data_IF_199604611752
#
_entry.id   IF_199604611752
#
_cell.length_a   1.000
_cell.length_b   1.000
_cell.length_c   1.000
_cell.angle_alpha   90.00
_cell.angle_beta   90.00
_cell.angle_gamma   90.00
#
_symmetry.space_group_name_H-M   'P 1'
#
loop_
_entity.id
_entity.type
_entity.pdbx_description
1 polymer ?
#
# COMPACT_ATOMS: atom_id res chain seq x y z
N UNK A 1 31.10 17.24 -0.38
CA UNK A 1 29.34 16.61 -0.15
C UNK A 1 28.48 16.67 -2.08
N UNK A 2 28.73 15.18 -2.57
CA UNK A 2 28.59 15.67 -3.42
C UNK A 2 26.61 15.74 -3.76
N UNK A 3 26.61 16.66 -4.88
CA UNK A 3 24.96 17.12 -5.22
C UNK A 3 24.84 15.87 -6.42
N UNK A 4 23.37 15.46 -6.48
CA UNK A 4 22.86 14.43 -7.50
C UNK A 4 22.17 15.15 -8.33
N UNK A 5 22.04 15.11 -9.06
CA UNK A 5 21.07 16.09 -10.44
C UNK A 5 19.19 15.11 -9.87
N UNK A 6 18.73 16.13 -10.46
CA UNK A 6 17.53 15.31 -11.28
C UNK A 6 17.42 14.45 -12.29
N UNK A 7 16.52 13.16 -11.94
CA UNK A 7 17.05 12.14 -12.25
C UNK A 7 17.53 10.99 -12.22
N UNK A 8 18.35 11.36 -11.14
CA UNK A 8 19.45 10.35 -10.50
C UNK A 8 18.55 9.77 -9.96
N UNK A 9 18.60 7.86 -10.06
CA UNK A 9 17.82 7.18 -9.44
C UNK A 9 18.53 6.97 -7.90
N UNK A 10 17.65 6.53 -7.13
CA UNK A 10 18.06 6.40 -5.32
C UNK A 10 17.64 4.49 -4.77
N UNK A 11 18.63 4.00 -4.59
CA UNK A 11 18.30 2.51 -4.61
C UNK A 11 18.69 2.79 -2.93
N UNK A 12 17.89 1.91 -2.02
CA UNK A 12 18.15 1.72 -0.60
C UNK A 12 18.72 0.29 -0.92
N UNK A 13 20.25 0.48 -0.31
CA UNK A 13 21.18 -0.61 -0.05
C UNK A 13 21.64 -1.38 0.91
N UNK A 14 20.98 -0.94 2.38
CA UNK A 14 20.95 -1.53 3.68
C UNK A 14 19.79 -0.82 4.37
N UNK A 15 18.94 -1.78 4.71
CA UNK A 15 17.99 -1.70 5.43
C UNK A 15 17.12 -3.01 5.67
N UNK A 16 16.52 -2.89 6.75
CA UNK A 16 15.68 -4.08 7.21
C UNK A 16 14.35 -3.96 6.26
N UNK A 17 13.94 -3.49 5.37
CA UNK A 17 12.71 -3.23 4.62
C UNK A 17 13.23 -4.11 3.35
N UNK A 18 14.36 -4.27 3.24
CA UNK A 18 14.69 -5.21 2.30
C UNK A 18 14.50 -6.85 2.30
N UNK A 19 13.99 -7.01 3.21
CA UNK A 19 13.05 -8.15 3.65
C UNK A 19 11.82 -8.24 2.57
N UNK A 20 11.10 -7.18 2.39
CA UNK A 20 9.72 -7.63 1.43
C UNK A 20 10.10 -6.68 0.64
N UNK A 21 10.88 -5.72 0.28
CA UNK A 21 10.73 -4.68 -0.55
C UNK A 21 12.17 -4.25 -1.20
N UNK A 22 12.47 -3.66 -2.20
CA UNK A 22 13.81 -2.57 -3.02
C UNK A 22 13.37 -1.52 -2.56
N UNK A 23 13.62 -0.63 -1.96
CA UNK A 23 13.05 1.18 -2.08
C UNK A 23 13.93 1.24 -3.43
N UNK A 24 13.32 1.94 -4.25
CA UNK A 24 13.79 2.95 -5.52
C UNK A 24 13.14 4.13 -5.54
N UNK A 25 13.32 4.80 -5.94
CA UNK A 25 13.23 6.31 -6.43
C UNK A 25 13.96 7.18 -7.39
N UNK A 26 13.28 8.13 -7.88
CA UNK A 26 14.01 8.84 -8.82
C UNK A 26 14.27 10.43 -8.24
N UNK A 27 14.87 11.08 -8.46
CA UNK A 27 15.07 12.40 -7.95
C UNK A 27 14.66 13.38 -8.65
N UNK A 28 13.28 14.44 -7.72
CA UNK A 28 12.67 14.96 -9.03
C UNK A 28 13.64 16.53 -8.37
N UNK A 29 14.34 16.80 -7.65
CA UNK A 29 15.29 18.03 -7.85
C UNK A 29 16.55 17.56 -7.54
N UNK A 30 17.86 18.35 -7.68
CA UNK A 30 18.49 18.28 -7.13
C UNK A 30 18.81 18.12 -5.44
N UNK A 31 19.46 16.87 -4.93
CA UNK A 31 19.87 16.84 -3.25
C UNK A 31 21.16 16.31 -2.84
N UNK A 32 21.51 15.86 -1.96
CA UNK A 32 22.43 15.06 -1.53
C UNK A 32 22.13 13.85 -0.96
N UNK A 33 22.83 12.66 -0.55
CA UNK A 33 22.38 11.03 -0.38
C UNK A 33 23.34 10.94 0.91
N UNK A 34 22.32 10.01 2.21
CA UNK A 34 23.25 9.25 2.32
C UNK A 34 24.19 8.28 2.32
N UNK A 35 24.75 7.43 2.94
CA UNK A 35 25.73 6.51 2.46
C UNK A 35 24.82 5.06 2.65
N UNK A 36 23.78 4.78 2.88
CA UNK A 36 23.10 3.93 2.91
C UNK A 36 22.09 3.65 1.59
N UNK A 37 22.25 4.68 0.65
CA UNK A 37 21.72 4.60 -0.45
C UNK A 37 22.70 5.21 -1.48
N UNK A 38 22.70 4.12 -2.31
CA UNK A 38 23.07 4.36 -3.82
C UNK A 38 22.46 4.74 -4.86
N UNK A 39 23.42 5.83 -6.04
CA UNK A 39 22.89 6.35 -6.61
C UNK A 39 23.05 5.92 -8.13
N UNK A 40 22.29 5.63 -8.78
CA UNK A 40 22.67 5.76 -10.69
C UNK A 40 22.24 6.84 -11.27
N UNK A 41 23.12 7.47 -11.83
CA UNK A 41 22.96 8.51 -12.84
C UNK A 41 23.24 8.35 -13.80
N UNK A 42 22.06 8.13 -14.79
CA UNK A 42 21.99 7.64 -16.38
C UNK A 42 23.04 8.91 -17.18
N UNK A 43 23.55 8.38 -18.48
CA UNK A 43 24.27 9.54 -18.51
C UNK A 43 23.00 10.40 -19.65
N UNK A 44 22.02 9.50 -19.89
CA UNK A 44 20.40 9.85 -20.50
C UNK A 44 19.63 10.25 -19.96
N UNK A 45 19.29 11.52 -19.32
CA UNK A 45 17.99 11.47 -18.60
C UNK A 45 17.02 11.18 -18.90
N UNK A 46 16.60 10.38 -20.09
CA UNK A 46 15.51 9.50 -19.85
C UNK A 46 15.65 8.35 -20.15
N UNK A 47 16.75 7.53 -20.09
CA UNK A 47 16.67 6.80 -19.62
C UNK A 47 16.14 6.18 -17.99
N UNK A 48 15.84 7.65 -17.21
CA UNK A 48 15.60 7.23 -15.26
C UNK A 48 14.44 6.36 -15.24
N UNK A 49 13.28 6.59 -16.15
CA UNK A 49 11.94 6.22 -15.58
C UNK A 49 12.00 4.94 -16.36
N UNK A 50 12.55 4.35 -17.87
CA UNK A 50 12.82 3.04 -18.09
C UNK A 50 13.66 2.15 -16.78
N UNK A 51 14.82 2.27 -16.61
CA UNK A 51 15.62 1.78 -15.62
C UNK A 51 14.73 1.64 -14.49
N UNK A 52 14.17 2.76 -13.79
CA UNK A 52 13.18 2.03 -12.78
C UNK A 52 12.52 1.60 -13.11
N UNK A 53 11.42 1.65 -13.96
CA UNK A 53 10.73 0.05 -14.53
C UNK A 53 11.34 -1.13 -14.44
N UNK A 54 12.38 -1.20 -15.06
CA UNK A 54 13.15 -2.74 -15.32
C UNK A 54 13.73 -2.66 -14.17
N UNK A 55 14.19 -1.64 -13.41
CA UNK A 55 14.70 -2.15 -11.77
C UNK A 55 13.51 -2.71 -10.63
N UNK A 56 12.31 -2.05 -11.04
CA UNK A 56 11.02 -2.91 -10.31
C UNK A 56 10.86 -3.67 -10.71
N UNK A 57 10.27 -4.18 -11.98
CA UNK A 57 10.43 -5.60 -12.49
C UNK A 57 11.57 -6.44 -12.21
N UNK A 58 12.43 -6.33 -11.51
CA UNK A 58 13.10 -7.45 -11.72
C UNK A 58 13.59 -7.55 -9.80
N UNK A 59 12.48 -6.90 -9.24
CA UNK A 59 12.67 -6.47 -7.65
C UNK A 59 13.21 -7.85 -6.79
N UNK A 60 12.07 -8.80 -7.40
CA UNK A 60 12.18 -10.06 -6.74
C UNK A 60 13.20 -10.96 -6.99
N UNK A 61 13.90 -10.96 -7.88
CA UNK A 61 15.18 -11.65 -8.56
C UNK A 61 16.09 -10.75 -8.09
N UNK A 62 16.27 -9.52 -7.30
CA UNK A 62 16.96 -8.42 -6.54
C UNK A 62 17.25 -8.96 -5.20
N UNK A 63 16.16 -9.28 -4.52
CA UNK A 63 15.91 -9.43 -3.20
C UNK A 63 16.89 -11.10 -3.18
N UNK A 64 15.78 -11.95 -3.97
CA UNK A 64 16.82 -12.85 -3.83
C UNK A 64 17.77 -13.87 -3.88
N UNK A 65 18.38 -13.24 -5.31
CA UNK A 65 20.05 -13.62 -5.16
C UNK A 65 20.27 -12.47 -5.02
N UNK A 66 20.42 -11.52 -4.55
CA UNK A 66 21.67 -10.38 -4.40
C UNK A 66 21.32 -9.90 -2.66
N UNK A 67 20.74 -10.52 -2.25
CA UNK A 67 20.79 -10.25 -0.98
C UNK A 67 21.57 -10.94 0.04
N UNK A 68 21.91 -10.11 0.72
CA UNK A 68 22.96 -10.37 2.26
C UNK A 68 22.27 -10.73 3.61
N UNK A 69 22.28 -11.59 4.11
CA UNK A 69 21.56 -11.36 5.63
C UNK A 69 22.00 -10.81 6.36
N UNK A 70 22.50 -9.56 6.97
CA UNK A 70 23.16 -9.19 8.17
C UNK A 70 22.59 -9.68 9.62
N UNK A 71 23.39 -9.38 10.52
CA UNK A 71 23.58 -9.33 11.78
C UNK A 71 22.30 -8.63 12.55
N UNK A 72 22.35 -7.83 11.77
CA UNK A 72 21.61 -6.02 12.81
C UNK A 72 20.84 -5.54 11.31
N UNK A 73 21.37 -5.64 10.29
CA UNK A 73 20.31 -5.05 9.18
C UNK A 73 20.67 -5.92 8.12
N UNK A 74 19.98 -6.01 7.23
CA UNK A 74 20.11 -6.60 5.47
C UNK A 74 20.58 -5.66 4.60
N UNK A 75 21.26 -5.76 3.38
CA UNK A 75 21.94 -5.21 2.68
C UNK A 75 21.38 -6.19 1.07
N UNK A 76 21.72 -5.20 0.06
CA UNK A 76 22.05 -5.96 -1.21
C UNK A 76 23.67 -5.66 -1.45
N UNK A 77 23.73 -7.39 -2.59
CA UNK A 77 24.98 -6.98 -2.63
C UNK A 77 25.61 -6.05 -3.83
N UNK A 78 25.93 -4.60 -3.74
CA UNK A 78 25.83 -3.95 -4.75
C UNK A 78 26.64 -4.13 -5.68
N UNK A 79 27.98 -4.94 -5.77
CA UNK A 79 28.88 -5.42 -6.56
C UNK A 79 28.03 -6.20 -7.79
N UNK A 80 27.54 -7.15 -7.53
CA UNK A 80 26.13 -8.49 -7.85
C UNK A 80 25.05 -7.46 -8.84
N UNK A 81 24.42 -5.94 -8.05
CA UNK A 81 23.58 -5.42 -8.43
C UNK A 81 23.75 -4.54 -10.14
N UNK A 82 25.24 -3.87 -9.61
CA UNK A 82 25.40 -3.52 -10.72
C UNK A 82 25.67 -4.23 -11.86
N UNK A 83 25.77 -5.68 -11.64
CA UNK A 83 26.16 -6.37 -13.01
C UNK A 83 24.58 -6.87 -13.49
N UNK A 84 24.09 -6.44 -12.92
CA UNK A 84 22.16 -6.68 -13.36
C UNK A 84 22.15 -6.49 -15.11
N UNK A 85 21.47 -7.39 -15.56
CA UNK A 85 21.10 -7.10 -17.34
C UNK A 85 20.30 -6.39 -17.35
N UNK A 86 20.46 -5.47 -17.60
CA UNK A 86 19.28 -4.33 -18.47
C UNK A 86 18.99 -4.60 -19.30
N UNK A 87 17.89 -5.16 -20.37
CA UNK A 87 17.17 -5.00 -21.89
C UNK A 87 17.39 -3.50 -22.24
N UNK A 88 18.30 -3.34 -23.40
CA UNK A 88 17.70 -2.08 -23.66
C UNK A 88 17.03 -1.95 -25.47
N UNK A 89 15.71 -1.84 -24.67
CA UNK A 89 14.97 -1.78 -26.40
C UNK A 89 15.41 0.17 -26.27
N UNK A 90 14.91 0.15 -28.11
CA UNK A 90 15.34 1.47 -28.50
C UNK A 90 14.54 2.56 -28.17
N UNK A 91 14.74 3.89 -27.92
CA UNK A 91 14.20 4.89 -26.83
C UNK A 91 13.08 5.19 -27.19
N UNK A 92 12.59 5.20 -28.90
CA UNK A 92 11.09 5.22 -28.71
C UNK A 92 9.98 4.18 -28.00
N UNK A 93 10.57 2.79 -28.07
CA UNK A 93 9.79 1.78 -27.42
C UNK A 93 10.28 2.00 -26.19
N UNK A 94 11.24 2.19 -25.38
CA UNK A 94 11.13 2.35 -24.02
C UNK A 94 10.17 3.41 -23.32
N UNK A 95 9.90 4.77 -24.30
CA UNK A 95 8.93 5.43 -24.24
C UNK A 95 7.55 5.28 -24.33
N UNK A 96 7.03 3.95 -24.58
CA UNK A 96 5.97 3.69 -24.95
C UNK A 96 5.61 2.66 -23.73
N UNK A 97 6.88 1.80 -23.52
CA UNK A 97 6.65 0.83 -22.14
C UNK A 97 6.67 1.88 -20.99
N UNK A 98 7.24 3.26 -21.03
CA UNK A 98 6.43 3.81 -19.63
C UNK A 98 6.03 4.33 -19.63
N UNK A 99 4.38 4.65 -20.73
CA UNK A 99 3.15 5.09 -20.91
C UNK A 99 2.19 4.09 -20.40
N UNK A 100 2.56 3.02 -21.02
CA UNK A 100 1.53 1.94 -20.79
C UNK A 100 2.03 1.39 -19.37
N UNK A 101 3.27 0.84 -18.45
CA UNK A 101 3.58 0.98 -17.02
C UNK A 101 2.39 2.02 -16.70
N UNK A 102 2.46 3.40 -16.97
CA UNK A 102 2.05 4.21 -15.99
C UNK A 102 0.31 4.27 -16.11
N UNK A 103 -0.30 3.84 -17.09
CA UNK A 103 -1.41 3.71 -17.73
C UNK A 103 -2.22 2.30 -16.82
N UNK A 104 -1.39 1.39 -16.67
CA UNK A 104 -1.81 0.15 -16.00
C UNK A 104 -1.83 0.22 -14.57
N UNK A 105 -0.58 0.86 -13.85
CA UNK A 105 -0.94 1.40 -12.31
C UNK A 105 -1.90 2.34 -11.90
N UNK A 106 -1.97 3.38 -13.00
CA UNK A 106 -3.50 4.35 -13.09
C UNK A 106 -4.61 3.38 -12.32
N UNK A 107 -4.89 2.69 -13.27
CA UNK A 107 -5.72 1.71 -13.31
C UNK A 107 -6.02 0.72 -12.18
N UNK A 108 -4.69 0.22 -11.57
CA UNK A 108 -5.02 -0.77 -10.41
C UNK A 108 -5.10 0.46 -9.08
N UNK A 109 -4.43 1.48 -8.77
CA UNK A 109 -5.01 2.59 -7.99
C UNK A 109 -6.36 2.68 -8.05
N UNK A 110 -7.72 3.10 -9.03
CA UNK A 110 -8.61 2.71 -9.19
C UNK A 110 -9.16 2.22 -9.09
N UNK A 111 -8.88 0.48 -8.92
CA UNK A 111 -9.81 -0.49 -8.07
C UNK A 111 -9.50 -0.75 -6.82
N UNK A 112 -8.53 -0.14 -6.45
CA UNK A 112 -7.69 -0.32 -4.96
C UNK A 112 -8.38 0.52 -4.35
N UNK A 113 -8.53 2.11 -4.95
CA UNK A 113 -9.39 3.26 -4.19
C UNK A 113 -11.26 2.70 -4.06
N UNK A 114 -11.27 2.12 -5.32
CA UNK A 114 -12.81 1.19 -4.83
C UNK A 114 -12.85 0.22 -4.19
N UNK A 115 -11.92 -0.45 -3.79
CA UNK A 115 -12.20 -1.22 -2.58
C UNK A 115 -11.98 -1.12 -1.37
N UNK A 116 -11.30 0.08 -1.38
CA UNK A 116 -11.52 1.05 0.46
C UNK A 116 -12.95 1.74 0.39
N UNK A 117 -13.54 2.29 -0.93
CA UNK A 117 -14.80 2.81 -0.65
C UNK A 117 -15.68 1.96 -0.22
N UNK A 118 -15.88 0.53 -1.09
CA UNK A 118 -16.65 -0.49 -0.63
C UNK A 118 -16.64 -0.96 0.65
N UNK A 119 -15.44 -1.13 1.07
CA UNK A 119 -14.87 -1.67 2.47
C UNK A 119 -15.92 -0.37 3.95
N UNK A 120 -15.98 1.08 3.18
CA UNK A 120 -16.31 1.98 4.06
C UNK A 120 -17.91 2.40 4.22
N UNK A 121 -18.19 1.83 2.87
CA UNK A 121 -19.44 1.86 2.56
C UNK A 121 -20.13 0.60 3.48
N UNK A 122 -19.93 -0.63 3.02
CA UNK A 122 -19.90 -1.90 3.85
C UNK A 122 -20.32 -1.44 5.53
N UNK A 123 -19.47 -0.95 6.15
CA UNK A 123 -18.97 -0.79 7.42
C UNK A 123 -20.06 0.18 7.88
N UNK A 124 -20.44 1.02 7.28
CA UNK A 124 -21.58 2.26 7.45
C UNK A 124 -22.76 1.62 7.28
N UNK A 125 -22.91 0.81 6.61
CA UNK A 125 -24.26 -0.28 6.41
C UNK A 125 -24.74 -1.47 7.67
N UNK A 126 -23.38 -2.07 7.61
CA UNK A 126 -23.77 -2.53 9.07
C UNK A 126 -23.44 -2.07 10.43
N UNK A 127 -23.14 -0.92 10.62
CA UNK A 127 -23.42 0.17 11.79
C UNK A 127 -25.18 0.59 11.41
N UNK A 128 -25.54 1.06 10.57
CA UNK A 128 -26.95 1.27 10.59
C UNK A 128 -27.86 0.42 10.91
N UNK A 129 -27.66 -0.94 10.05
CA UNK A 129 -28.55 -1.98 10.66
C UNK A 129 -28.34 -2.26 11.94
N UNK A 130 -27.04 -2.27 12.64
CA UNK A 130 -27.44 -2.47 13.89
C UNK A 130 -27.89 -1.38 14.73
N UNK A 131 -27.81 -0.16 14.94
CA UNK A 131 -28.66 0.74 15.31
C UNK A 131 -29.79 0.93 14.72
N UNK A 132 -30.75 0.33 13.89
CA UNK A 132 -32.10 0.21 13.84
C UNK A 132 -32.52 -0.87 14.62
N UNK A 133 -31.68 -2.14 14.77
CA UNK A 133 -31.95 -3.26 15.23
C UNK A 133 -31.88 -3.07 16.88
N UNK A 134 -31.29 -2.29 17.28
CA UNK A 134 -31.09 -1.84 18.76
C UNK A 134 -32.35 -0.77 19.28
N UNK A 135 -32.51 0.17 18.55
CA UNK A 135 -33.58 0.87 18.74
C UNK A 135 -35.32 0.15 18.43
N UNK A 136 -35.10 -0.85 17.80
CA UNK A 136 -36.49 -1.68 17.48
C UNK A 136 -36.91 -0.75 16.14
N UNK A 137 -36.16 -0.68 15.30
CA UNK A 137 -36.68 -0.04 13.82
C UNK A 137 -36.25 -0.86 12.56
N UNK A 138 -35.78 -1.79 12.68
CA UNK A 138 -35.09 -2.57 11.75
C UNK A 138 -36.65 -3.41 11.09
N UNK A 139 -37.33 -3.83 11.76
CA UNK A 139 -38.38 -4.71 11.28
C UNK A 139 -39.88 -3.98 12.36
N UNK A 140 -40.76 -3.69 11.46
CA UNK A 140 -42.39 -3.61 12.30
C UNK A 140 -42.20 -4.50 13.47
N UNK A 141 -42.93 -3.16 14.75
CA UNK A 141 -43.61 -3.80 15.62
C UNK A 141 -45.10 -4.49 15.50
N UNK A 142 -44.92 -6.23 15.76
CA UNK A 142 -46.66 -6.30 15.75
C UNK A 142 -47.15 -6.01 17.39
N UNK A 143 -48.29 -6.09 17.37
CA UNK A 143 -49.63 -5.37 17.94
C UNK A 143 -49.58 -6.85 19.20
N UNK A 144 -49.06 -8.04 18.25
CA UNK A 144 -49.77 -9.26 19.65
C UNK A 144 -48.47 -9.81 20.13
N UNK A 145 -47.20 -8.88 19.56
CA UNK A 145 -46.35 -9.56 20.53
C UNK A 145 -46.20 -9.12 22.05
N UNK A 146 -45.86 -9.95 22.90
CA UNK A 146 -45.24 -9.79 24.26
C UNK A 146 -44.89 -8.23 24.58
N UNK A 147 -45.58 -7.86 25.39
CA UNK A 147 -44.24 -6.51 25.99
C UNK A 147 -43.33 -6.80 26.56
N UNK A 148 -42.21 -6.03 26.40
CA UNK A 148 -41.11 -6.52 27.14
C UNK A 148 -40.73 -6.65 28.85
N UNK A 149 -41.80 -5.30 29.15
CA UNK A 149 -42.38 -5.18 30.93
C UNK A 149 -42.70 -6.65 30.99
N UNK A 150 -43.58 -6.92 30.34
CA UNK A 150 -43.96 -8.80 31.32
C UNK A 150 -43.40 -9.70 31.00
N UNK A 151 -42.22 -9.65 29.98
CA UNK A 151 -41.28 -10.81 29.73
C UNK A 151 -40.53 -10.32 31.00
N UNK A 152 -39.96 -9.01 31.22
CA UNK A 152 -39.26 -8.94 32.20
C UNK A 152 -39.38 -9.40 33.67
N UNK A 153 -40.96 -9.36 34.09
CA UNK A 153 -41.32 -9.35 35.26
C UNK A 153 -41.91 -10.71 35.31
N UNK A 154 -41.87 -12.03 34.16
CA UNK A 154 -41.63 -13.13 34.15
C UNK A 154 -40.81 -13.64 34.44
N UNK A 155 -39.20 -13.05 34.03
CA UNK A 155 -38.01 -13.86 34.47
C UNK A 155 -37.30 -13.19 35.74
N UNK A 156 -37.88 -11.92 36.27
CA UNK A 156 -37.51 -11.26 37.71
C UNK A 156 -38.75 -10.72 38.11
N UNK A 157 -39.62 -11.57 39.02
CA UNK A 157 -40.56 -11.09 39.32
C UNK A 157 -40.63 -9.71 40.03
N UNK A 158 -39.34 -9.35 40.80
CA UNK A 158 -38.61 -8.03 41.32
C UNK A 158 -38.64 -6.92 40.43
N UNK A 159 -38.74 -7.29 39.20
CA UNK A 159 -38.22 -5.70 38.38
C UNK A 159 -39.28 -4.70 38.39
N UNK A 160 -38.28 -3.67 38.75
CA UNK A 160 -39.29 -2.55 38.62
C UNK A 160 -38.49 -1.83 37.89
N UNK A 161 -39.66 -1.30 37.05
CA UNK A 161 -38.40 -0.36 35.83
C UNK A 161 -38.00 0.86 36.38
N UNK A 162 -36.66 1.57 35.61
CA UNK A 162 -36.20 2.62 36.61
C UNK A 162 -36.67 3.64 35.56
N UNK A 163 -37.50 4.68 35.87
CA UNK A 163 -38.08 5.99 35.61
C UNK A 163 -36.45 6.82 34.80
N UNK A 164 -36.30 6.66 34.19
CA UNK A 164 -35.33 7.62 33.42
C UNK A 164 -36.09 8.79 32.29
N UNK A 165 -36.73 9.87 33.87
CA UNK A 165 -37.39 10.96 32.92
C UNK A 165 -36.78 11.49 31.64
#
# INVERSE_FOLDING_TARGET
>A
MTIYEKGTLLVVTRSGILRHTLPLSILEKPATVNQDLKTISPHIQELSEYLYVVIKANEHFILKEYHKDGTTVDSIDFDKFRCLPIPLAPIAEQKRIIVETKRWFALIDQVEQGKVDLQTTIKQAKSKILGLAIHGKLVPQDLNDEPAIELLKRINPDFTPCDNG
#
